data_IF_487067496638
#
_entry.id   IF_487067496638
#
_cell.length_a   1.000
_cell.length_b   1.000
_cell.length_c   1.000
_cell.angle_alpha   90.00
_cell.angle_beta   90.00
_cell.angle_gamma   90.00
#
_symmetry.space_group_name_H-M   'P 1'
#
loop_
_entity.id
_entity.type
_entity.pdbx_description
1 polymer ?
#
# COMPACT_ATOMS: atom_id res chain seq x y z
N UNK A 1 -1.64 8.52 35.41
CA UNK A 1 -1.96 8.55 33.80
C UNK A 1 -1.40 6.69 33.26
N UNK A 2 -2.42 6.24 32.70
CA UNK A 2 -2.53 4.75 32.41
C UNK A 2 -1.61 4.68 30.90
N UNK A 3 -0.16 3.97 31.57
CA UNK A 3 0.77 3.78 30.34
C UNK A 3 0.67 2.84 29.00
N UNK A 4 -0.17 3.86 28.16
CA UNK A 4 -0.43 2.81 27.09
C UNK A 4 0.61 1.96 26.70
N UNK A 5 0.19 0.67 26.00
CA UNK A 5 1.36 -0.27 25.67
C UNK A 5 2.41 -0.15 24.41
N UNK A 6 3.47 -0.12 24.47
CA UNK A 6 4.23 0.43 23.20
C UNK A 6 3.60 -0.33 21.78
N UNK A 7 3.04 -0.99 21.60
CA UNK A 7 2.22 -1.67 20.34
C UNK A 7 0.92 -0.65 20.55
N UNK A 8 0.11 -0.63 21.04
CA UNK A 8 -0.87 0.31 21.34
C UNK A 8 -0.60 2.05 20.56
N UNK A 9 0.59 2.17 20.96
CA UNK A 9 0.79 3.33 20.61
C UNK A 9 1.74 3.89 19.47
N UNK A 10 2.21 2.52 19.05
CA UNK A 10 2.67 2.75 17.45
C UNK A 10 1.49 2.58 16.93
N UNK A 11 0.90 1.61 17.14
CA UNK A 11 -0.18 1.40 16.23
C UNK A 11 -1.09 2.50 16.21
N UNK A 12 -1.82 3.24 16.85
CA UNK A 12 -2.49 5.12 16.90
C UNK A 12 -1.76 6.00 15.86
N UNK A 13 -0.26 5.82 16.53
CA UNK A 13 0.19 6.70 16.05
C UNK A 13 0.60 6.56 14.21
N UNK A 14 0.95 5.46 13.61
CA UNK A 14 0.71 4.64 12.01
C UNK A 14 -0.78 4.67 11.37
N UNK A 15 -1.55 4.61 12.30
CA UNK A 15 -2.81 4.19 11.98
C UNK A 15 -3.76 5.94 11.84
N UNK A 16 -2.98 7.05 12.37
CA UNK A 16 -3.61 8.54 12.28
C UNK A 16 -3.05 8.98 11.08
N UNK A 17 -1.92 8.27 10.84
CA UNK A 17 -0.87 9.03 9.62
C UNK A 17 -1.47 8.76 8.65
N UNK A 18 -1.65 7.33 8.47
CA UNK A 18 -2.08 6.52 7.64
C UNK A 18 -3.71 7.32 6.81
N UNK A 19 -4.46 7.28 7.97
CA UNK A 19 -6.14 8.44 7.54
C UNK A 19 -5.65 9.63 6.39
N UNK A 20 -4.60 10.13 7.27
CA UNK A 20 -3.93 11.54 6.67
C UNK A 20 -3.25 11.31 5.24
N UNK A 21 -2.74 9.89 5.16
CA UNK A 21 -2.50 9.41 3.61
C UNK A 21 -3.65 9.57 2.75
N UNK A 22 -4.20 8.32 3.26
CA UNK A 22 -5.71 7.86 2.75
C UNK A 22 -6.86 9.43 2.14
N UNK A 23 -6.52 10.38 2.96
CA UNK A 23 -7.03 11.85 2.47
C UNK A 23 -6.93 12.12 1.00
N UNK A 24 -5.58 11.70 1.19
CA UNK A 24 -5.42 12.98 0.06
C UNK A 24 -5.55 11.99 -1.36
N UNK A 25 -5.13 10.91 -1.37
CA UNK A 25 -4.65 9.78 -2.80
C UNK A 25 -6.22 9.88 -3.34
N UNK A 26 -7.55 10.08 -3.29
CA UNK A 26 -8.47 9.56 -4.29
C UNK A 26 -8.38 11.33 -4.82
N UNK A 27 -7.86 12.45 -4.19
CA UNK A 27 -8.05 13.88 -4.57
C UNK A 27 -7.22 14.64 -5.71
N UNK A 28 -5.52 13.56 -5.69
CA UNK A 28 -4.87 13.76 -6.55
C UNK A 28 -5.24 13.93 -7.60
N UNK A 29 -5.90 13.06 -8.77
CA UNK A 29 -6.79 12.76 -9.68
C UNK A 29 -6.75 14.13 -10.24
N UNK A 30 -7.81 14.76 -9.72
CA UNK A 30 -8.59 15.96 -9.88
C UNK A 30 -7.91 17.39 -9.83
N UNK A 31 -6.92 16.90 -8.34
CA UNK A 31 -6.00 18.34 -8.38
C UNK A 31 -4.79 18.05 -9.63
N UNK A 32 -4.16 17.44 -9.87
CA UNK A 32 -3.93 17.44 -11.22
C UNK A 32 -4.26 17.79 -12.39
N UNK A 33 -5.94 17.16 -12.61
CA UNK A 33 -6.67 17.81 -13.53
C UNK A 33 -6.86 19.49 -13.65
N UNK A 34 -6.79 19.95 -12.31
CA UNK A 34 -7.48 21.04 -11.87
C UNK A 34 -6.18 22.11 -12.84
N UNK A 35 -5.20 21.07 -12.64
CA UNK A 35 -3.47 22.22 -13.87
C UNK A 35 -3.90 21.77 -14.57
N UNK A 36 -4.45 21.09 -15.39
CA UNK A 36 -4.53 20.61 -16.96
C UNK A 36 -3.85 19.51 -17.08
N UNK A 37 -2.89 19.02 -16.10
CA UNK A 37 -2.52 17.73 -16.56
C UNK A 37 -3.38 16.27 -17.18
N UNK A 38 -2.30 16.09 -18.08
CA UNK A 38 -3.23 14.76 -18.84
C UNK A 38 -3.27 13.87 -18.28
N UNK A 39 -3.67 12.56 -18.49
CA UNK A 39 -3.47 11.17 -17.66
C UNK A 39 -2.27 10.51 -17.55
N UNK A 40 -1.17 10.96 -18.00
CA UNK A 40 0.19 10.16 -17.63
C UNK A 40 0.68 10.92 -16.31
N UNK A 41 0.81 12.25 -16.41
CA UNK A 41 1.24 13.36 -15.66
C UNK A 41 0.20 13.11 -14.54
N UNK A 42 -0.87 12.71 -14.42
CA UNK A 42 -2.01 12.59 -13.59
C UNK A 42 -1.30 11.10 -12.61
N UNK A 43 -0.92 10.17 -13.24
CA UNK A 43 -0.55 9.14 -12.66
C UNK A 43 1.63 9.10 -12.32
N UNK A 44 1.21 10.20 -13.14
CA UNK A 44 2.84 10.48 -12.61
C UNK A 44 3.12 10.71 -10.82
N UNK A 45 2.50 11.67 -10.73
CA UNK A 45 2.01 12.34 -9.35
C UNK A 45 1.70 11.76 -8.24
N UNK A 46 1.02 10.29 -8.42
CA UNK A 46 0.86 9.21 -7.61
C UNK A 46 2.00 8.50 -7.42
N UNK A 47 2.88 8.26 -8.54
CA UNK A 47 3.97 7.30 -8.70
C UNK A 47 5.06 8.24 -8.30
N UNK A 48 5.38 9.12 -8.15
CA UNK A 48 6.80 9.84 -8.09
C UNK A 48 6.63 9.73 -6.49
N UNK A 49 5.50 9.29 -5.38
CA UNK A 49 5.74 9.57 -4.03
C UNK A 49 6.29 7.91 -3.89
N UNK A 50 5.69 7.01 -4.40
CA UNK A 50 6.37 5.51 -4.60
C UNK A 50 7.81 5.47 -4.50
N UNK A 51 8.47 6.22 -5.56
CA UNK A 51 9.52 6.17 -6.50
C UNK A 51 10.83 6.95 -5.21
N UNK A 52 10.17 8.25 -4.53
CA UNK A 52 10.90 8.44 -3.64
C UNK A 52 11.04 7.55 -2.32
N UNK A 53 10.15 7.38 -2.01
CA UNK A 53 9.48 6.09 -0.80
C UNK A 53 10.67 5.22 -0.99
N UNK A 54 11.00 4.72 -2.32
CA UNK A 54 11.78 3.45 -2.75
C UNK A 54 13.06 3.64 -2.36
N UNK A 55 13.39 5.20 -3.03
CA UNK A 55 15.31 5.24 -2.49
C UNK A 55 15.39 5.69 -1.39
N UNK A 56 14.76 6.48 -0.59
CA UNK A 56 14.69 7.04 0.75
C UNK A 56 14.33 5.85 1.85
N UNK A 57 13.41 5.13 1.77
CA UNK A 57 13.43 4.04 2.35
C UNK A 57 14.93 3.04 3.39
N UNK A 58 15.36 2.69 2.34
CA UNK A 58 16.61 1.95 3.25
C UNK A 58 17.71 3.17 4.05
N UNK A 59 17.63 4.48 3.25
CA UNK A 59 18.45 5.33 3.88
C UNK A 59 17.49 5.43 5.82
N UNK A 60 16.27 5.76 5.32
CA UNK A 60 15.58 6.14 6.71
C UNK A 60 15.64 4.63 7.67
N UNK A 61 15.81 3.68 7.32
CA UNK A 61 16.11 2.32 7.82
C UNK A 61 17.82 2.51 8.88
N UNK A 62 18.33 2.80 7.71
CA UNK A 62 19.72 3.09 8.48
C UNK A 62 20.08 4.53 9.47
N UNK A 63 19.60 5.24 8.72
CA UNK A 63 19.58 6.12 9.84
C UNK A 63 18.74 6.09 11.61
N UNK A 64 17.73 5.63 11.33
CA UNK A 64 17.38 4.42 12.14
C UNK A 64 17.53 3.33 12.99
N UNK A 65 18.16 2.81 12.53
CA UNK A 65 19.35 1.63 13.53
C UNK A 65 20.84 2.80 14.10
N UNK A 66 20.98 3.82 13.28
CA UNK A 66 22.14 4.67 14.17
C UNK A 66 21.49 5.63 14.98
N UNK A 67 19.99 6.50 14.78
CA UNK A 67 20.23 7.37 15.86
C UNK A 67 18.95 7.00 16.78
N UNK A 68 17.89 5.81 16.29
CA UNK A 68 17.32 5.31 16.63
C UNK A 68 15.70 5.45 16.10
N UNK A 69 14.71 4.73 16.35
CA UNK A 69 13.19 4.58 16.12
C UNK A 69 12.66 5.80 16.01
N UNK A 70 12.46 6.31 17.36
CA UNK A 70 11.55 7.73 17.74
C UNK A 70 12.41 8.81 16.91
N UNK A 71 13.26 9.15 17.16
CA UNK A 71 13.39 10.30 16.03
C UNK A 71 13.33 10.44 14.73
N UNK A 72 13.43 8.98 14.03
CA UNK A 72 13.40 8.66 12.82
C UNK A 72 12.12 8.91 12.46
N UNK A 73 10.77 8.28 13.53
CA UNK A 73 9.49 8.19 13.10
C UNK A 73 9.17 10.47 13.38
N UNK A 74 10.06 10.35 14.07
CA UNK A 74 9.00 12.52 14.30
C UNK A 74 9.33 13.16 13.42
N UNK A 75 10.71 12.63 12.49
CA UNK A 75 11.66 13.16 11.48
C UNK A 75 10.01 12.94 10.50
N UNK A 76 10.35 11.92 10.18
CA UNK A 76 8.96 11.73 9.11
C UNK A 76 7.86 11.87 9.34
N UNK A 77 7.37 12.08 10.44
CA UNK A 77 6.10 12.71 10.48
C UNK A 77 5.86 14.14 10.54
N UNK A 78 6.79 14.68 10.95
CA UNK A 78 6.70 15.95 10.57
C UNK A 78 6.61 16.79 8.95
N UNK A 79 7.99 15.75 8.59
CA UNK A 79 8.53 15.83 7.14
C UNK A 79 6.80 15.84 5.90
N UNK A 80 6.25 14.65 6.39
CA UNK A 80 5.09 14.41 5.56
C UNK A 80 4.25 15.70 6.33
N UNK A 81 3.65 16.08 7.61
CA UNK A 81 3.26 16.88 7.68
C UNK A 81 3.18 18.29 6.81
N UNK A 82 4.53 18.74 6.63
CA UNK A 82 4.67 19.74 6.03
C UNK A 82 4.84 19.45 4.63
N UNK A 83 4.87 18.39 4.10
CA UNK A 83 4.36 18.13 2.25
C UNK A 83 3.07 18.16 2.30
N UNK A 84 2.43 17.87 3.07
CA UNK A 84 0.56 17.77 3.33
C UNK A 84 0.23 19.30 3.25
N UNK A 85 0.79 20.13 4.02
CA UNK A 85 0.57 21.71 3.78
C UNK A 85 0.95 22.36 2.06
N UNK A 86 2.09 22.29 1.58
CA UNK A 86 2.57 22.29 0.33
C UNK A 86 2.12 21.62 -0.35
N UNK A 87 1.47 20.46 -0.40
CA UNK A 87 0.25 19.85 -1.49
C UNK A 87 -0.99 20.90 -1.62
N UNK A 88 -1.52 21.09 -0.63
CA UNK A 88 -2.52 22.32 -0.34
C UNK A 88 -2.58 23.87 -0.36
N UNK A 89 -0.92 23.69 -0.56
CA UNK A 89 -1.04 25.28 -1.25
C UNK A 89 0.06 25.40 -2.48
N UNK A 90 0.01 24.13 -2.82
CA UNK A 90 0.40 24.03 -4.80
C UNK A 90 -0.27 25.14 -5.66
N UNK A 91 0.63 26.23 -6.29
CA UNK A 91 -0.21 26.48 -7.43
C UNK A 91 0.10 26.45 -9.23
N UNK A 92 0.97 25.37 -9.05
CA UNK A 92 0.96 24.66 -10.43
C UNK A 92 1.37 23.05 -10.13
N UNK A 93 1.05 22.25 -11.38
CA UNK A 93 1.64 21.28 -11.59
C UNK A 93 2.99 20.58 -10.74
N UNK A 94 4.00 21.59 -11.38
CA UNK A 94 5.86 20.92 -10.59
C UNK A 94 5.43 21.34 -9.31
N UNK A 95 4.61 22.39 -8.26
CA UNK A 95 4.98 22.32 -7.29
C UNK A 95 3.98 20.95 -6.66
N UNK A 96 3.32 20.64 -7.20
CA UNK A 96 2.38 19.64 -6.49
C UNK A 96 3.47 17.81 -7.01
N UNK A 97 4.07 18.12 -7.77
CA UNK A 97 5.05 17.15 -7.89
C UNK A 97 6.09 17.18 -6.90
N UNK A 98 7.04 18.32 -6.89
CA UNK A 98 7.67 18.41 -5.74
C UNK A 98 7.44 17.87 -4.12
N UNK A 99 6.29 18.68 -3.94
CA UNK A 99 5.42 18.33 -3.00
C UNK A 99 4.90 16.53 -2.30
N UNK A 100 4.89 15.89 -3.05
CA UNK A 100 4.59 14.31 -3.66
C UNK A 100 5.83 13.78 -3.37
N UNK A 101 6.77 14.33 -4.10
CA UNK A 101 8.31 13.90 -4.32
C UNK A 101 8.88 13.77 -2.72
N UNK A 102 8.79 14.99 -2.09
CA UNK A 102 9.03 15.54 -0.90
C UNK A 102 8.30 14.58 0.23
N UNK A 103 6.86 14.78 0.00
CA UNK A 103 6.26 13.29 0.99
C UNK A 103 6.89 11.78 0.75
N UNK A 104 7.37 11.43 -0.67
CA UNK A 104 7.87 9.82 -0.98
C UNK A 104 9.03 9.94 0.13
N UNK A 105 9.90 11.11 -0.24
CA UNK A 105 11.19 10.92 0.60
C UNK A 105 11.27 11.38 1.90
N UNK A 106 10.11 11.85 3.08
CA UNK A 106 9.93 10.96 4.44
C UNK A 106 8.86 10.67 4.52
N UNK A 107 8.19 9.65 3.80
CA UNK A 107 8.05 8.38 3.97
C UNK A 107 8.51 7.46 4.60
N UNK A 108 9.53 7.68 5.72
CA UNK A 108 10.43 6.67 6.48
C UNK A 108 9.85 5.87 7.52
N UNK A 109 8.44 6.52 8.07
CA UNK A 109 7.63 6.02 9.51
C UNK A 109 7.66 4.63 9.53
N UNK A 110 6.76 4.24 8.22
CA UNK A 110 6.47 2.77 7.95
C UNK A 110 8.05 2.01 8.36
N UNK A 111 9.02 2.41 7.96
CA UNK A 111 10.04 1.22 8.26
C UNK A 111 10.73 1.36 9.57
N UNK A 112 10.43 2.82 9.76
CA UNK A 112 11.00 2.38 11.20
C UNK A 112 10.04 2.33 12.47
N UNK A 113 8.68 1.99 12.45
CA UNK A 113 7.03 1.57 12.51
C UNK A 113 8.11 0.30 12.66
N UNK A 114 7.72 -0.11 11.56
CA UNK A 114 8.03 -1.79 11.59
C UNK A 114 9.61 -2.14 12.63
N UNK A 115 9.97 -1.60 12.12
CA UNK A 115 11.48 -1.95 13.52
C UNK A 115 11.30 -1.54 14.48
N UNK A 116 10.25 -1.18 15.22
CA UNK A 116 10.08 -0.15 16.50
C UNK A 116 9.32 -1.32 16.78
N UNK A 117 8.45 -2.34 16.10
CA UNK A 117 7.52 -3.47 16.53
C UNK A 117 8.34 -4.53 16.48
N UNK A 118 9.53 -4.64 16.00
CA UNK A 118 10.23 -5.57 16.01
C UNK A 118 11.04 -5.74 17.53
N UNK A 119 11.46 -4.69 17.67
CA UNK A 119 12.27 -4.30 18.68
C UNK A 119 11.19 -4.55 19.94
N UNK A 120 9.67 -4.23 20.33
CA UNK A 120 9.52 -4.15 21.11
C UNK A 120 8.46 -5.35 21.07
N UNK A 121 8.38 -6.95 20.27
CA UNK A 121 7.73 -7.83 20.40
C UNK A 121 8.82 -9.02 20.33
N UNK A 122 8.64 -9.87 21.17
CA UNK A 122 9.14 -10.90 21.64
C UNK A 122 9.04 -11.86 20.08
N UNK A 123 10.16 -12.90 19.71
CA UNK A 123 10.00 -13.31 18.09
C UNK A 123 9.07 -14.10 17.55
N UNK A 124 8.06 -14.71 18.91
CA UNK A 124 6.86 -15.32 18.47
C UNK A 124 5.82 -14.83 18.22
N UNK A 125 5.91 -13.57 18.65
CA UNK A 125 4.37 -12.54 18.21
C UNK A 125 5.24 -11.51 17.04
N UNK A 126 6.33 -11.66 16.84
CA UNK A 126 6.31 -10.57 16.00
C UNK A 126 5.31 -10.70 14.74
N UNK A 127 4.94 -11.53 14.00
CA UNK A 127 3.43 -11.92 13.15
C UNK A 127 2.37 -11.01 13.31
N UNK A 128 2.29 -11.05 14.82
CA UNK A 128 0.71 -10.16 15.41
C UNK A 128 1.13 -8.92 14.95
N UNK A 129 2.64 -8.37 16.07
CA UNK A 129 3.16 -7.06 15.82
C UNK A 129 2.79 -6.51 14.89
N UNK A 130 3.38 -7.38 13.72
CA UNK A 130 3.30 -6.41 12.28
C UNK A 130 1.68 -6.52 11.41
N UNK A 131 1.02 -7.42 12.26
CA UNK A 131 -0.33 -7.36 11.61
C UNK A 131 -1.15 -6.41 12.31
N UNK A 132 -0.64 -5.76 13.54
CA UNK A 132 -1.33 -4.59 13.60
C UNK A 132 -1.29 -3.08 12.62
N UNK A 133 0.13 -3.06 11.82
CA UNK A 133 0.41 -1.71 10.84
C UNK A 133 -0.42 -2.51 9.33
N UNK A 134 -0.70 -3.89 9.42
CA UNK A 134 -1.41 -3.73 8.21
C UNK A 134 -2.64 -3.75 8.68
N UNK A 135 -3.43 -3.71 9.74
CA UNK A 135 -4.78 -3.05 10.27
C UNK A 135 -4.96 -1.91 10.16
N UNK A 136 -3.82 -0.89 10.44
CA UNK A 136 -3.53 0.83 10.49
C UNK A 136 -3.73 0.60 9.16
N UNK A 137 -3.04 0.28 8.21
CA UNK A 137 -3.74 0.30 6.70
C UNK A 137 -5.04 0.16 5.56
N UNK A 138 -5.57 -0.89 6.69
CA UNK A 138 -6.87 -1.12 6.15
C UNK A 138 -8.18 -0.07 6.49
N UNK A 139 -7.65 0.24 8.37
CA UNK A 139 -8.65 1.01 8.47
C UNK A 139 -8.52 2.31 8.12
N UNK A 140 -6.96 3.21 7.49
CA UNK A 140 -6.83 4.19 6.84
C UNK A 140 -7.19 4.42 5.99
N UNK A 141 -7.52 3.47 4.34
CA UNK A 141 -7.66 3.14 3.46
C UNK A 141 -9.09 3.21 3.63
N UNK A 142 -10.10 2.92 4.86
CA UNK A 142 -11.56 3.20 4.48
C UNK A 142 -12.08 4.23 5.05
N UNK A 143 -11.14 4.78 6.03
CA UNK A 143 -11.68 6.06 6.57
C UNK A 143 -11.13 7.68 5.84
N UNK A 144 -9.79 7.71 5.41
CA UNK A 144 -9.24 8.71 4.38
C UNK A 144 -9.91 8.74 3.83
N UNK A 145 -9.93 7.95 2.43
CA UNK A 145 -10.70 8.05 1.39
C UNK A 145 -12.41 8.88 1.33
N UNK A 146 -12.83 8.39 2.32
CA UNK A 146 -14.23 8.81 2.85
C UNK A 146 -14.34 10.26 3.54
N UNK A 147 -13.16 10.48 4.12
CA UNK A 147 -13.06 12.12 4.82
C UNK A 147 -12.56 12.67 3.92
N UNK A 148 -11.76 12.45 3.18
CA UNK A 148 -10.78 13.34 2.11
C UNK A 148 -12.14 13.73 0.82
N UNK A 149 -12.80 12.23 0.30
CA UNK A 149 -14.04 12.55 -0.19
C UNK A 149 -15.23 14.02 0.33
N UNK A 150 -15.10 13.55 1.26
CA UNK A 150 -16.39 14.80 1.96
C UNK A 150 -15.60 16.05 1.80
N UNK A 151 -14.14 16.11 2.50
CA UNK A 151 -13.79 17.44 2.48
C UNK A 151 -13.89 17.82 0.91
N UNK A 152 -13.18 17.37 0.29
CA UNK A 152 -13.09 17.88 -1.51
C UNK A 152 -14.26 18.39 -1.74
N UNK A 153 -15.54 18.18 -1.14
CA UNK A 153 -16.91 18.03 -2.23
C UNK A 153 -16.65 17.30 -3.45
N UNK A 154 -18.07 17.27 -3.82
CA UNK A 154 -19.00 16.70 -5.03
C UNK A 154 -18.42 16.76 -6.74
N UNK A 155 -17.60 17.91 -6.47
CA UNK A 155 -17.60 19.23 -7.55
C UNK A 155 -16.43 18.47 -8.40
N UNK A 156 -16.32 17.52 -9.35
CA UNK A 156 -14.47 17.32 -9.95
C UNK A 156 -13.67 18.37 -10.25
N UNK A 157 -14.46 19.40 -10.90
CA UNK A 157 -13.90 20.83 -11.82
C UNK A 157 -13.51 21.86 -10.83
N UNK A 158 -13.72 21.73 -9.84
CA UNK A 158 -13.32 22.77 -8.35
C UNK A 158 -13.31 21.90 -7.06
N UNK A 159 -12.38 20.64 -7.28
CA UNK A 159 -12.26 20.34 -5.78
C UNK A 159 -11.36 21.19 -4.48
N UNK A 160 -12.35 20.84 -3.38
CA UNK A 160 -11.65 21.92 -2.45
C UNK A 160 -10.12 21.25 -1.95
N UNK A 161 -9.38 21.69 -2.58
CA UNK A 161 -7.70 20.82 -1.89
C UNK A 161 -7.14 21.33 -0.57
N UNK A 162 -7.34 22.51 -0.28
CA UNK A 162 -6.95 23.07 0.67
C UNK A 162 -6.95 22.56 2.56
N UNK A 163 -8.49 22.30 2.35
CA UNK A 163 -9.23 21.60 3.31
C UNK A 163 -8.84 20.21 3.70
N UNK A 164 -8.96 19.27 2.87
CA UNK A 164 -7.94 17.47 2.58
C UNK A 164 -6.78 17.89 3.09
N UNK A 165 -5.84 18.53 2.28
CA UNK A 165 -4.69 18.56 2.49
C UNK A 165 -4.01 19.06 4.18
N UNK A 166 -5.24 20.21 4.92
CA UNK A 166 -4.70 20.64 5.89
C UNK A 166 -5.06 19.93 6.72
N UNK A 167 -6.21 19.01 6.59
CA UNK A 167 -6.50 18.05 7.75
C UNK A 167 -5.59 16.69 7.89
N UNK A 168 -4.92 16.20 6.57
CA UNK A 168 -3.98 15.24 6.15
C UNK A 168 -2.47 15.92 7.32
N UNK A 169 -2.70 16.85 6.87
CA UNK A 169 -1.03 17.67 8.03
C UNK A 169 -1.44 17.59 9.20
N UNK A 170 -2.51 18.31 8.99
CA UNK A 170 -3.17 18.53 10.83
C UNK A 170 -3.11 16.46 11.28
N UNK A 171 -3.42 15.54 10.77
CA UNK A 171 -3.35 14.00 11.28
C UNK A 171 -1.82 13.69 11.43
N UNK A 172 -1.08 13.77 10.91
CA UNK A 172 0.33 13.64 10.89
C UNK A 172 0.59 14.37 11.60
N UNK A 173 0.22 15.38 12.03
CA UNK A 173 1.32 16.54 13.32
C UNK A 173 0.58 15.77 14.20
N UNK A 174 -0.62 15.33 14.52
CA UNK A 174 -1.08 14.87 15.87
C UNK A 174 -0.35 13.61 16.16
N UNK A 175 -0.33 12.56 14.62
CA UNK A 175 0.53 11.47 15.08
C UNK A 175 1.72 11.59 15.56
N UNK A 176 2.56 12.81 15.33
CA UNK A 176 4.05 13.53 15.62
C UNK A 176 4.17 13.98 17.08
N UNK A 177 2.85 14.29 17.43
CA UNK A 177 2.42 14.87 18.90
C UNK A 177 2.27 13.67 19.92
N UNK A 178 1.90 12.72 19.50
CA UNK A 178 1.33 11.64 20.04
C UNK A 178 2.59 10.71 20.06
N UNK A 179 3.20 10.58 19.26
CA UNK A 179 4.49 9.59 19.35
C UNK A 179 5.65 10.13 19.90
N UNK A 180 6.00 11.89 19.77
CA UNK A 180 6.59 12.47 20.96
C UNK A 180 6.48 12.10 22.60
N UNK A 181 4.91 12.11 22.91
CA UNK A 181 4.81 12.11 23.99
C UNK A 181 4.65 11.00 24.59
N UNK A 182 3.78 9.62 23.54
CA UNK A 182 3.57 8.46 24.29
C UNK A 182 4.59 7.47 23.97
N UNK A 183 5.83 7.80 22.75
CA UNK A 183 6.31 6.35 22.39
C UNK A 183 7.63 6.65 23.05
N UNK A 184 8.36 5.42 23.52
CA UNK A 184 9.63 5.41 24.45
C UNK A 184 10.73 4.98 23.13
N UNK A 185 11.91 5.61 22.80
CA UNK A 185 13.14 5.02 22.23
C UNK A 185 12.75 2.98 22.78
N UNK A 186 13.00 2.69 21.67
CA UNK A 186 12.87 0.89 21.46
C UNK A 186 14.64 0.74 21.36
N UNK A 187 15.35 1.29 20.67
CA UNK A 187 16.60 0.41 20.69
C UNK A 187 17.78 1.76 21.32
N UNK A 188 18.34 0.82 22.44
CA UNK A 188 19.27 1.52 23.65
C UNK A 188 20.64 1.64 22.77
N UNK A 189 21.43 1.92 23.57
CA UNK A 189 22.51 2.80 23.07
C UNK A 189 23.38 1.21 22.62
N UNK A 190 23.71 0.13 23.02
CA UNK A 190 24.54 -0.99 22.83
C UNK A 190 23.64 -1.26 21.74
N UNK A 191 22.58 -1.64 21.40
CA UNK A 191 22.25 -1.84 20.45
C UNK A 191 22.21 -1.21 19.50
N UNK A 192 22.43 0.16 19.36
CA UNK A 192 22.47 1.42 18.11
C UNK A 192 23.91 0.82 17.56
N UNK A 193 24.63 0.75 18.49
CA UNK A 193 26.58 0.72 18.19
C UNK A 193 26.75 -1.05 17.35
N UNK A 194 25.79 -1.89 17.80
CA UNK A 194 25.76 -3.37 17.32
C UNK A 194 24.88 -3.09 15.81
N UNK A 195 23.75 -2.50 15.87
CA UNK A 195 23.24 -2.75 14.28
C UNK A 195 24.26 -1.55 13.38
N UNK A 196 24.85 -0.61 13.79
CA UNK A 196 25.77 0.32 12.75
C UNK A 196 27.11 -0.67 12.67
N UNK A 197 27.48 -1.55 13.32
CA UNK A 197 28.31 -2.49 13.20
C UNK A 197 28.32 -3.70 12.07
N UNK A 198 26.85 -4.20 12.02
CA UNK A 198 26.62 -5.61 11.81
C UNK A 198 26.40 -5.22 10.04
N UNK A 199 25.88 -4.22 9.38
CA UNK A 199 26.24 -4.00 8.40
C UNK A 199 24.87 -4.94 7.27
N UNK A 200 24.09 -3.88 6.35
CA UNK A 200 22.45 -4.95 5.81
C UNK A 200 23.18 -5.42 4.68
N UNK A 201 22.69 -7.03 4.42
CA UNK A 201 22.99 -7.11 3.37
C UNK A 201 22.27 -6.10 2.12
N UNK A 202 23.45 -5.95 0.98
CA UNK A 202 22.66 -5.14 -0.17
C UNK A 202 21.40 -5.89 -0.08
N UNK A 203 20.11 -5.20 -0.97
CA UNK A 203 19.42 -5.66 -1.91
C UNK A 203 19.26 -6.28 -2.81
N UNK A 204 20.33 -5.75 -3.77
CA UNK A 204 20.72 -6.62 -4.84
C UNK A 204 21.14 -8.14 -4.41
N UNK A 205 21.96 -8.56 -3.38
CA UNK A 205 22.38 -9.47 -2.97
C UNK A 205 21.00 -10.93 -2.28
N UNK A 206 20.37 -9.63 -1.64
CA UNK A 206 19.22 -10.32 -1.28
C UNK A 206 18.15 -10.80 -2.33
N UNK A 207 17.51 -10.03 -3.51
CA UNK A 207 17.10 -10.15 -4.73
C UNK A 207 17.85 -11.36 -5.38
N UNK A 208 19.12 -11.25 -5.74
CA UNK A 208 19.92 -12.68 -5.97
C UNK A 208 19.73 -13.73 -5.39
N UNK A 209 19.37 -13.87 -3.54
CA UNK A 209 19.03 -15.17 -2.93
C UNK A 209 17.70 -15.85 -3.43
N UNK A 210 16.95 -14.70 -3.46
CA UNK A 210 15.53 -14.94 -3.55
C UNK A 210 15.02 -15.23 -5.11
N UNK A 211 16.31 -14.88 -5.92
CA UNK A 211 15.82 -15.07 -7.32
C UNK A 211 16.35 -16.91 -8.21
N UNK A 212 16.76 -17.55 -6.70
CA UNK A 212 17.79 -18.90 -6.98
C UNK A 212 16.59 -20.12 -7.02
N UNK A 213 15.33 -19.50 -6.11
CA UNK A 213 14.54 -20.62 -6.29
C UNK A 213 13.10 -20.60 -7.47
N UNK A 214 12.76 -21.39 -8.40
CA UNK A 214 11.82 -21.30 -9.30
C UNK A 214 10.83 -20.92 -8.51
N UNK A 215 9.87 -21.58 -7.31
CA UNK A 215 8.59 -21.51 -6.57
C UNK A 215 8.84 -20.17 -6.20
N UNK A 216 9.43 -19.58 -5.78
CA UNK A 216 9.48 -18.90 -5.04
C UNK A 216 9.57 -17.14 -6.10
N UNK A 217 10.52 -17.58 -7.23
CA UNK A 217 10.53 -16.76 -8.09
C UNK A 217 9.10 -16.51 -8.90
N UNK A 218 8.19 -17.16 -8.96
CA UNK A 218 6.65 -17.49 -9.26
C UNK A 218 5.77 -16.63 -8.28
N UNK A 219 5.97 -16.27 -6.78
CA UNK A 219 5.25 -16.39 -5.97
C UNK A 219 5.41 -14.78 -5.93
N UNK A 220 6.87 -14.29 -5.95
CA UNK A 220 7.69 -12.60 -6.32
C UNK A 220 6.52 -12.18 -7.06
N UNK A 221 6.62 -12.98 -8.64
CA UNK A 221 6.03 -12.38 -10.02
C UNK A 221 4.85 -11.80 -9.48
N UNK A 222 3.71 -13.03 -9.25
CA UNK A 222 2.62 -13.13 -8.95
C UNK A 222 2.02 -11.43 -7.50
N UNK A 223 2.67 -11.37 -7.24
CA UNK A 223 2.80 -10.51 -5.69
C UNK A 223 3.10 -8.76 -6.53
N UNK A 224 4.21 -8.64 -7.61
CA UNK A 224 4.14 -7.65 -8.08
C UNK A 224 2.69 -7.44 -9.21
N UNK A 225 2.50 -8.64 -9.65
CA UNK A 225 1.67 -8.46 -10.99
C UNK A 225 0.07 -8.09 -10.20
N UNK A 226 0.02 -8.46 -9.03
CA UNK A 226 -1.46 -7.90 -8.33
C UNK A 226 -1.28 -7.00 -8.00
N UNK A 227 -0.25 -6.21 -7.23
CA UNK A 227 -0.22 -5.34 -7.02
C UNK A 227 -0.07 -4.05 -7.42
N UNK A 228 0.59 -4.52 -9.11
CA UNK A 228 0.59 -3.87 -10.18
C UNK A 228 -0.48 -3.15 -10.56
N UNK A 229 -1.57 -4.29 -10.74
CA UNK A 229 -3.16 -4.20 -11.40
C UNK A 229 -3.72 -3.37 -10.62
N UNK A 230 -3.39 -3.28 -8.97
CA UNK A 230 -4.17 -2.71 -8.12
C UNK A 230 -3.68 -0.99 -8.68
N UNK A 231 -2.35 -0.79 -8.14
CA UNK A 231 -1.93 0.61 -8.30
C UNK A 231 -2.72 1.11 -9.36
N UNK A 232 -2.31 0.48 -10.88
CA UNK A 232 -2.91 1.13 -11.65
C UNK A 232 -4.43 1.47 -12.12
N UNK A 233 -5.32 0.47 -11.59
CA UNK A 233 -6.85 0.88 -11.18
C UNK A 233 -6.99 1.76 -10.21
N UNK A 234 -6.06 2.14 -8.87
CA UNK A 234 -6.55 2.76 -7.55
C UNK A 234 -6.06 4.31 -8.56
N UNK A 235 -4.97 4.49 -9.46
CA UNK A 235 -4.32 5.77 -9.87
C UNK A 235 -5.05 6.31 -11.20
N UNK A 236 -5.89 5.30 -11.86
CA UNK A 236 -6.91 5.74 -13.16
C UNK A 236 -8.39 5.94 -12.93
N UNK A 237 -8.74 5.69 -11.25
CA UNK A 237 -10.02 5.29 -11.12
C UNK A 237 -10.84 6.53 -11.34
N UNK A 238 -10.25 7.42 -10.33
CA UNK A 238 -10.87 8.54 -10.08
C UNK A 238 -11.20 9.74 -11.48
N UNK A 239 -9.92 9.20 -12.96
CA UNK A 239 -10.65 9.84 -13.89
C UNK A 239 -11.33 9.32 -14.86
N UNK A 240 -11.49 7.92 -14.39
CA UNK A 240 -12.53 6.88 -15.09
C UNK A 240 -13.79 7.44 -14.68
N UNK A 241 -14.26 7.79 -13.50
CA UNK A 241 -15.46 7.75 -12.84
C UNK A 241 -15.68 9.21 -13.40
N UNK A 242 -15.01 9.95 -12.88
CA UNK A 242 -15.40 11.37 -13.88
C UNK A 242 -15.81 11.63 -15.50
N UNK A 243 -15.47 10.66 -16.06
CA UNK A 243 -15.90 10.77 -17.78
C UNK A 243 -17.07 9.57 -18.22
N UNK A 244 -17.13 8.79 -16.96
CA UNK A 244 -18.35 8.01 -16.82
C UNK A 244 -19.53 8.26 -16.47
N UNK A 245 -19.41 9.09 -14.87
CA UNK A 245 -20.28 9.73 -14.04
C UNK A 245 -20.42 10.68 -13.64
N UNK A 246 -19.38 11.71 -14.35
CA UNK A 246 -19.42 12.80 -13.72
C UNK A 246 -19.07 13.16 -12.22
N UNK A 247 -18.38 12.08 -11.74
CA UNK A 247 -18.28 11.71 -10.47
C UNK A 247 -17.16 12.75 -9.86
N UNK A 248 -16.92 13.46 -8.42
CA UNK A 248 -16.04 14.12 -7.92
C UNK A 248 -15.04 13.29 -7.19
N UNK A 249 -14.38 14.44 -5.85
CA UNK A 249 -13.99 13.29 -4.80
C UNK A 249 -14.89 12.66 -3.47
N UNK A 250 -15.91 13.18 -3.67
CA UNK A 250 -17.05 12.52 -2.74
C UNK A 250 -17.19 10.87 -3.03
N UNK A 251 -17.53 11.15 -4.28
CA UNK A 251 -18.40 9.85 -5.02
C UNK A 251 -17.28 9.07 -4.70
N UNK A 252 -16.06 9.64 -5.16
CA UNK A 252 -15.16 8.23 -5.38
C UNK A 252 -14.48 7.74 -3.80
N UNK A 253 -14.51 9.00 -2.79
CA UNK A 253 -14.01 8.76 -1.52
C UNK A 253 -15.38 7.48 -0.77
N UNK A 254 -16.24 7.52 -1.40
CA UNK A 254 -17.06 6.68 -0.36
C UNK A 254 -16.83 5.19 -1.39
N UNK A 255 -17.19 4.68 -2.59
CA UNK A 255 -16.94 4.26 -3.32
C UNK A 255 -15.42 2.91 -2.63
N UNK A 256 -14.13 4.16 -2.21
CA UNK A 256 -13.06 3.62 -1.58
C UNK A 256 -13.48 3.33 -0.59
N UNK A 257 -14.16 4.01 0.51
CA UNK A 257 -14.91 3.36 1.29
C UNK A 257 -15.61 1.63 1.25
N UNK A 258 -16.25 1.82 0.44
CA UNK A 258 -17.44 0.40 0.23
C UNK A 258 -16.55 -0.49 0.55
N UNK A 259 -15.09 -0.52 -1.10
CA UNK A 259 -14.34 -1.08 -0.98
C UNK A 259 -13.34 -1.66 -0.33
N UNK A 260 -12.30 -0.56 0.74
CA UNK A 260 -12.47 -0.87 1.62
C UNK A 260 -12.57 -1.57 2.84
N UNK A 261 -13.85 -1.45 3.22
CA UNK A 261 -14.53 -2.48 4.19
C UNK A 261 -15.50 -3.47 4.16
N UNK A 262 -15.46 -3.81 2.07
CA UNK A 262 -15.24 -5.10 1.96
C UNK A 262 -14.40 -5.77 1.93
N UNK A 263 -12.82 -5.41 1.42
CA UNK A 263 -11.62 -5.93 1.88
C UNK A 263 -11.32 -6.16 3.13
N UNK A 264 -11.36 -5.00 4.05
CA UNK A 264 -11.42 -5.30 5.70
C UNK A 264 -12.30 -6.55 6.43
N UNK A 265 -13.51 -6.83 5.72
CA UNK A 265 -14.32 -7.74 6.44
C UNK A 265 -13.89 -9.04 5.83
N UNK A 266 -13.33 -9.51 4.74
CA UNK A 266 -12.62 -10.12 3.90
C UNK A 266 -10.99 -11.20 4.91
N UNK A 267 -10.59 -9.83 5.10
CA UNK A 267 -8.80 -9.92 5.70
C UNK A 267 -8.89 -10.23 7.29
N UNK A 268 -9.86 -9.45 7.63
CA UNK A 268 -10.03 -9.51 8.86
C UNK A 268 -10.84 -10.35 9.58
N UNK A 269 -12.24 -11.11 9.34
CA UNK A 269 -13.25 -11.56 9.52
C UNK A 269 -13.09 -13.30 9.06
N UNK A 270 -12.79 -12.79 7.63
CA UNK A 270 -13.49 -14.28 6.80
C UNK A 270 -12.18 -15.23 6.50
N UNK A 271 -10.83 -14.57 5.86
CA UNK A 271 -9.55 -14.89 5.49
C UNK A 271 -9.22 -16.21 6.90
N UNK A 272 -9.42 -16.70 7.78
CA UNK A 272 -8.63 -17.56 8.55
C UNK A 272 -10.29 -18.67 8.09
N UNK A 273 -11.11 -18.54 7.73
CA UNK A 273 -11.96 -19.26 7.98
C UNK A 273 -11.57 -20.30 6.71
N UNK A 274 -11.52 -18.99 5.34
CA UNK A 274 -11.40 -19.50 4.13
C UNK A 274 -9.77 -19.99 4.30
N UNK A 275 -9.11 -19.71 4.78
CA UNK A 275 -7.56 -20.22 4.19
C UNK A 275 -8.06 -21.53 4.78
N UNK A 276 -8.91 -22.06 6.11
CA UNK A 276 -8.81 -23.56 7.05
C UNK A 276 -9.64 -24.21 5.67
N UNK A 277 -10.27 -24.11 5.27
CA UNK A 277 -11.69 -24.50 4.16
C UNK A 277 -11.07 -24.82 2.79
N UNK A 278 -10.14 -24.07 2.27
CA UNK A 278 -10.15 -23.84 0.98
C UNK A 278 -8.18 -24.39 0.80
N UNK A 279 -7.31 -23.26 1.61
CA UNK A 279 -6.03 -23.13 1.79
C UNK A 279 -5.72 -21.71 0.83
N UNK A 280 -4.19 -21.62 0.94
CA UNK A 280 -3.60 -20.51 0.33
C UNK A 280 -3.90 -20.25 -1.28
N UNK A 281 -3.62 -21.55 -1.61
CA UNK A 281 -3.61 -21.54 -3.28
C UNK A 281 -4.87 -21.35 -4.12
N UNK A 282 -5.87 -22.23 -3.44
CA UNK A 282 -7.22 -22.10 -4.21
C UNK A 282 -7.97 -20.40 -3.96
N UNK A 283 -6.97 -19.88 -2.46
CA UNK A 283 -8.06 -18.28 -2.29
C UNK A 283 -6.93 -17.76 -3.25
N UNK A 284 -5.76 -18.07 -3.06
CA UNK A 284 -4.94 -17.06 -4.91
C UNK A 284 -5.75 -17.35 -5.48
N UNK A 285 -5.94 -18.66 -6.42
CA UNK A 285 -7.02 -18.47 -7.50
C UNK A 285 -7.95 -18.02 -7.39
N UNK A 286 -9.06 -17.79 -7.15
CA UNK A 286 -10.23 -17.56 -6.38
C UNK A 286 -10.05 -16.11 -6.25
N UNK A 287 -9.29 -15.70 -6.05
CA UNK A 287 -8.73 -13.95 -5.38
C UNK A 287 -8.37 -13.55 -7.06
N UNK A 288 -7.42 -14.32 -7.72
CA UNK A 288 -7.45 -13.57 -9.00
C UNK A 288 -8.18 -13.74 -10.11
N UNK A 289 -8.88 -14.62 -10.08
CA UNK A 289 -10.22 -14.66 -11.17
C UNK A 289 -11.10 -13.72 -10.81
N UNK A 290 -11.90 -13.32 -9.50
CA UNK A 290 -12.94 -12.06 -8.16
C UNK A 290 -11.75 -10.73 -9.13
N UNK A 291 -10.74 -10.68 -8.89
CA UNK A 291 -9.92 -9.65 -9.95
C UNK A 291 -9.84 -9.22 -10.90
N UNK A 292 -9.64 -10.32 -11.56
CA UNK A 292 -10.13 -10.41 -13.03
C UNK A 292 -11.52 -9.66 -13.72
N UNK A 293 -12.38 -10.66 -13.34
CA UNK A 293 -13.84 -10.05 -13.69
C UNK A 293 -13.93 -8.58 -12.73
N UNK A 294 -14.11 -8.41 -11.88
CA UNK A 294 -13.72 -7.10 -11.23
C UNK A 294 -13.35 -5.75 -12.41
N UNK A 295 -12.16 -6.20 -12.83
CA UNK A 295 -11.46 -5.50 -13.49
C UNK A 295 -12.31 -5.00 -14.88
N UNK A 296 -12.40 -6.34 -15.67
CA UNK A 296 -12.81 -6.56 -16.31
C UNK A 296 -14.65 -5.92 -16.69
N UNK A 297 -15.31 -5.69 -15.90
CA UNK A 297 -16.65 -5.46 -15.03
C UNK A 297 -16.30 -3.65 -15.59
N UNK A 298 -15.51 -3.43 -15.09
CA UNK A 298 -15.39 -1.89 -15.22
C UNK A 298 -15.68 -1.38 -16.09
N UNK A 299 -15.72 -1.47 -17.24
CA UNK A 299 -15.55 -0.89 -18.67
C UNK A 299 -17.50 -0.82 -18.87
N UNK A 300 -17.51 -1.76 -18.73
CA UNK A 300 -19.40 -1.93 -18.49
C UNK A 300 -20.23 -1.21 -17.84
N UNK A 301 -19.13 -0.66 -16.55
CA UNK A 301 -20.07 -0.41 -15.38
C UNK A 301 -20.86 1.22 -16.05
N UNK A 302 -22.27 0.94 -16.68
CA UNK A 302 -22.75 2.62 -16.44
C UNK A 302 -23.88 2.45 -15.74
N UNK A 303 -24.02 1.76 -14.70
CA UNK A 303 -24.69 1.53 -13.52
C UNK A 303 -24.39 2.11 -12.19
N UNK A 304 -24.87 2.37 -11.18
CA UNK A 304 -23.98 2.46 -9.91
C UNK A 304 -23.68 1.08 -9.26
N UNK A 305 -24.91 -0.08 -9.65
CA UNK A 305 -24.99 -1.76 -8.94
C UNK A 305 -23.76 -2.40 -9.60
N UNK A 306 -24.31 -1.91 -11.05
CA UNK A 306 -22.66 -2.81 -11.54
C UNK A 306 -21.30 -2.61 -10.87
N UNK A 307 -21.27 -1.23 -10.69
CA UNK A 307 -20.22 -0.74 -10.28
C UNK A 307 -19.60 -1.57 -8.92
N UNK A 308 -20.98 -1.41 -7.97
CA UNK A 308 -20.38 -1.42 -6.61
C UNK A 308 -20.20 -3.45 -7.15
N UNK A 309 -20.74 -3.91 -7.73
CA UNK A 309 -20.28 -5.42 -7.85
C UNK A 309 -18.56 -5.58 -8.18
N UNK A 310 -18.41 -5.28 -9.43
CA UNK A 310 -17.57 -4.71 -10.09
C UNK A 310 -16.13 -4.35 -8.61
N UNK A 311 -16.62 -3.57 -8.06
CA UNK A 311 -15.76 -2.97 -6.63
C UNK A 311 -15.70 -3.89 -5.61
N UNK A 312 -16.87 -4.58 -5.73
CA UNK A 312 -16.73 -5.42 -4.63
C UNK A 312 -16.11 -6.91 -5.07
N UNK A 313 -15.92 -7.70 -6.40
CA UNK A 313 -15.11 -8.81 -6.97
C UNK A 313 -13.80 -8.16 -6.65
N UNK A 314 -13.09 -6.80 -6.55
CA UNK A 314 -12.00 -6.56 -6.35
C UNK A 314 -11.35 -6.29 -5.67
N UNK A 315 -12.28 -6.24 -4.22
CA UNK A 315 -12.13 -5.76 -3.04
C UNK A 315 -11.89 -7.43 -2.46
N UNK A 316 -12.37 -8.05 -2.88
CA UNK A 316 -12.19 -9.28 -3.02
C UNK A 316 -11.34 -10.13 -2.89
N UNK A 317 -11.05 -9.67 -4.09
CA UNK A 317 -10.12 -10.44 -5.00
C UNK A 317 -8.66 -10.12 -4.22
N UNK A 318 -8.05 -8.86 -4.34
CA UNK A 318 -7.49 -8.35 -3.51
C UNK A 318 -7.28 -8.91 -1.87
N UNK A 319 -8.54 -8.53 -1.38
CA UNK A 319 -8.48 -9.16 -0.10
C UNK A 319 -7.94 -10.77 0.52
N UNK A 320 -8.27 -11.30 -0.46
CA UNK A 320 -7.80 -12.69 -0.41
C UNK A 320 -6.07 -13.05 -1.28
N UNK A 321 -5.87 -12.23 -2.24
CA UNK A 321 -4.77 -12.49 -3.31
C UNK A 321 -3.55 -12.37 -1.90
N UNK A 322 -3.31 -10.94 -1.76
CA UNK A 322 -2.38 -10.17 -0.78
C UNK A 322 -1.97 -10.93 0.34
N UNK A 323 -2.76 -11.84 0.99
CA UNK A 323 -2.43 -12.34 2.15
C UNK A 323 -2.17 -13.92 2.03
N UNK A 324 -2.68 -14.23 1.02
CA UNK A 324 -2.77 -15.72 0.56
C UNK A 324 -1.40 -15.44 0.03
N UNK A 325 -0.66 -14.86 -0.84
CA UNK A 325 1.33 -14.49 -1.12
C UNK A 325 1.51 -14.65 -0.14
N UNK A 326 1.44 -13.62 0.48
CA UNK A 326 2.34 -13.52 1.74
C UNK A 326 2.55 -14.67 2.54
N UNK A 327 1.55 -15.32 2.95
CA UNK A 327 1.87 -17.15 3.21
C UNK A 327 2.31 -17.96 2.39
N UNK A 328 2.31 -17.61 1.34
CA UNK A 328 3.31 -19.13 0.50
C UNK A 328 4.04 -18.47 0.38
N UNK A 329 4.74 -17.32 0.35
CA UNK A 329 6.38 -16.83 0.32
C UNK A 329 6.99 -16.75 1.57
N UNK A 330 6.22 -17.04 2.76
CA UNK A 330 6.69 -17.30 4.18
C UNK A 330 6.76 -18.67 4.16
N UNK A 331 5.84 -19.18 3.84
CA UNK A 331 5.89 -21.05 3.77
C UNK A 331 6.84 -21.79 2.67
N UNK A 332 7.20 -21.03 1.51
CA UNK A 332 8.21 -21.50 0.66
C UNK A 332 9.91 -21.04 1.20
N UNK A 333 10.18 -19.85 2.09
CA UNK A 333 11.05 -19.58 2.29
C UNK A 333 11.38 -20.70 3.63
N UNK A 334 13.13 -20.61 3.82
CA UNK A 334 13.35 -21.49 4.74
C UNK A 334 13.37 -20.47 6.28
N UNK A 335 13.24 -21.31 7.25
CA UNK A 335 12.83 -20.33 8.83
C UNK A 335 13.56 -19.36 8.98
N UNK A 336 15.10 -19.33 8.59
CA UNK A 336 15.99 -18.29 8.41
C UNK A 336 15.96 -17.24 7.36
N UNK A 337 15.52 -17.63 6.15
CA UNK A 337 15.40 -16.64 5.56
C UNK A 337 14.02 -16.06 4.91
N UNK A 338 13.35 -16.20 6.18
CA UNK A 338 11.81 -15.46 6.04
C UNK A 338 11.67 -13.81 5.54
N UNK A 339 12.19 -13.49 7.46
CA UNK A 339 12.04 -12.10 6.52
C UNK A 339 13.22 -11.44 5.28
N UNK A 340 13.94 -12.07 4.89
CA UNK A 340 14.78 -11.33 3.71
C UNK A 340 13.89 -11.45 2.35
N UNK A 341 13.33 -12.77 2.68
CA UNK A 341 12.04 -13.14 1.40
C UNK A 341 11.12 -11.95 1.23
N UNK A 342 10.36 -12.28 2.57
CA UNK A 342 9.33 -10.97 2.90
C UNK A 342 9.71 -9.50 2.35
N UNK A 343 10.95 -9.77 2.68
CA UNK A 343 11.53 -8.39 2.27
C UNK A 343 11.67 -7.98 0.55
N UNK A 344 12.12 -9.39 -0.04
CA UNK A 344 11.80 -9.30 -1.38
C UNK A 344 10.88 -8.41 -2.27
N UNK A 345 9.68 -9.32 -1.69
CA UNK A 345 8.44 -8.84 -2.02
C UNK A 345 7.98 -7.98 -1.74
N UNK A 346 8.33 -7.01 -0.96
CA UNK A 346 7.76 -5.92 0.01
C UNK A 346 8.60 -5.17 -1.67
N UNK A 347 10.03 -5.39 -2.05
CA UNK A 347 10.85 -4.27 -2.72
C UNK A 347 9.94 -4.77 -3.97
N UNK A 348 9.25 -5.78 -4.89
CA UNK A 348 8.97 -6.46 -5.56
C UNK A 348 7.05 -5.10 -5.60
N UNK A 349 6.53 -5.29 -4.57
CA UNK A 349 5.10 -4.15 -4.47
C UNK A 349 5.85 -2.66 -4.39
N UNK A 350 7.03 -2.40 -4.29
CA UNK A 350 7.02 -0.95 -4.35
C UNK A 350 7.41 -0.53 -5.47
N UNK A 351 8.04 -1.63 -6.25
CA UNK A 351 8.15 -1.37 -7.62
C UNK A 351 6.99 -1.43 -8.39
N UNK A 352 6.26 -1.94 -8.19
CA UNK A 352 4.86 -2.56 -8.99
C UNK A 352 3.83 -1.01 -8.60
N UNK A 353 3.90 -0.43 -7.62
CA UNK A 353 3.66 0.95 -6.82
C UNK A 353 3.90 2.01 -7.75
N UNK A 354 5.18 2.14 -8.29
CA UNK A 354 6.02 2.78 -9.24
C UNK A 354 5.49 2.96 -10.44
N UNK A 355 5.77 1.38 -11.46
CA UNK A 355 5.38 1.12 -12.31
C UNK A 355 4.08 1.44 -12.86
N UNK A 356 3.19 0.67 -12.11
CA UNK A 356 1.67 0.14 -12.55
C UNK A 356 1.01 1.67 -12.99
N UNK A 357 1.26 2.85 -11.86
CA UNK A 357 0.23 3.86 -12.25
C UNK A 357 0.79 4.95 -13.73
N UNK A 358 2.16 4.57 -13.65
CA UNK A 358 2.91 5.28 -14.71
C UNK A 358 2.11 3.85 -16.17
N UNK A 359 2.16 3.39 -16.16
CA UNK A 359 1.83 2.39 -17.31
C UNK A 359 0.27 2.19 -17.37
N UNK A 360 -0.07 2.54 -16.24
CA UNK A 360 -1.77 2.42 -16.42
C UNK A 360 -2.56 4.18 -17.27
N UNK A 361 -1.02 4.91 -16.89
CA UNK A 361 -1.57 6.29 -17.38
C UNK A 361 -1.33 6.60 -18.62
N UNK A 362 -0.18 6.14 -19.08
CA UNK A 362 0.35 5.51 -20.70
C UNK A 362 -1.04 4.61 -21.48
N UNK A 363 -1.62 3.92 -20.96
CA UNK A 363 -2.70 3.03 -21.26
C UNK A 363 -3.98 3.89 -21.96
N UNK A 364 -3.70 4.46 -20.21
CA UNK A 364 -5.71 5.29 -20.53
C UNK A 364 -5.26 6.51 -21.24
N UNK A 365 -4.09 7.22 -21.90
CA UNK A 365 -3.84 8.17 -22.76
C UNK A 365 -4.03 7.31 -24.12
N UNK A 366 -3.14 6.18 -24.75
CA UNK A 366 -3.19 5.57 -25.78
C UNK A 366 -4.35 4.73 -26.11
N UNK A 367 -4.60 3.58 -25.16
CA UNK A 367 -6.06 3.13 -25.10
C UNK A 367 -7.54 3.33 -24.91
N UNK A 368 -7.63 4.75 -24.73
CA UNK A 368 -8.50 5.51 -23.61
C UNK A 368 -9.23 4.92 -22.12
N UNK A 369 -9.74 5.43 -21.74
CA UNK A 369 -10.53 5.42 -20.18
C UNK A 369 -10.73 4.48 -19.84
N UNK A 370 -10.83 2.98 -20.62
CA UNK A 370 -11.14 1.58 -20.57
C UNK A 370 -9.88 1.18 -20.14
N UNK A 371 -8.89 1.78 -20.97
CA UNK A 371 -7.71 0.56 -21.78
C UNK A 371 -6.78 0.00 -20.14
N UNK A 372 -6.85 0.83 -19.18
CA UNK A 372 -6.61 0.24 -17.93
C UNK A 372 -6.69 -1.18 -17.50
N UNK A 373 -8.21 -0.62 -17.58
CA UNK A 373 -8.93 -2.18 -16.41
C UNK A 373 -8.95 -2.90 -17.83
N UNK A 374 -8.61 -3.32 -19.15
CA UNK A 374 -8.74 -4.56 -20.22
C UNK A 374 -7.44 -5.31 -19.83
N UNK A 375 -6.44 -4.17 -19.73
CA UNK A 375 -5.11 -4.72 -19.59
C UNK A 375 -4.90 -5.68 -18.19
N UNK A 376 -5.59 -4.82 -17.33
CA UNK A 376 -5.51 -4.89 -15.66
C UNK A 376 -6.26 -6.55 -16.19
N UNK A 377 -7.32 -6.44 -15.97
CA UNK A 377 -8.22 -7.64 -16.02
C UNK A 377 -6.95 -8.75 -17.02
N UNK A 378 -6.41 -8.77 -18.16
CA UNK A 378 -5.95 -9.90 -18.59
C UNK A 378 -4.23 -10.04 -17.62
N UNK A 379 -4.01 -8.80 -16.68
CA UNK A 379 -2.73 -9.65 -16.25
C UNK A 379 -3.60 -10.17 -15.35
N UNK A 380 -4.14 -9.90 -14.74
CA UNK A 380 -4.67 -10.76 -13.51
C UNK A 380 -5.48 -12.39 -14.36
N UNK A 381 -6.15 -12.28 -15.41
CA UNK A 381 -6.33 -13.75 -15.71
C UNK A 381 -4.95 -14.76 -16.06
N UNK A 382 -3.73 -13.80 -16.81
CA UNK A 382 -2.49 -13.94 -16.47
C UNK A 382 -2.08 -14.78 -15.17
N UNK A 383 -2.45 -14.12 -14.36
CA UNK A 383 -2.06 -14.32 -12.95
C UNK A 383 -2.38 -15.86 -12.62
N UNK A 384 -3.90 -15.45 -12.53
CA UNK A 384 -4.60 -17.15 -12.66
C UNK A 384 -4.14 -17.86 -13.28
N UNK A 385 -3.93 -18.15 -14.62
CA UNK A 385 -2.98 -19.21 -15.27
C UNK A 385 -1.57 -19.37 -14.35
N UNK A 386 -0.89 -18.53 -13.99
CA UNK A 386 0.30 -18.68 -13.16
C UNK A 386 0.17 -19.43 -11.69
N UNK A 387 -1.12 -19.21 -11.52
CA UNK A 387 -1.44 -19.73 -10.06
C UNK A 387 -1.40 -21.05 -10.15
N UNK A 388 -2.09 -21.92 -11.05
CA UNK A 388 -2.25 -23.04 -11.18
C UNK A 388 -0.46 -24.00 -10.67
N UNK A 389 0.21 -23.26 -11.27
CA UNK A 389 1.44 -23.86 -11.11
C UNK A 389 1.89 -23.92 -9.56
N UNK A 390 1.51 -23.00 -8.82
CA UNK A 390 1.93 -23.14 -7.11
C UNK A 390 1.81 -24.36 -6.88
N UNK A 391 3.07 -25.03 -6.35
CA UNK A 391 3.04 -26.10 -5.84
C UNK A 391 1.86 -26.26 -4.60
N UNK A 392 0.93 -27.87 -4.18
CA UNK A 392 0.27 -27.93 -3.48
C UNK A 392 1.03 -27.94 -1.79
N UNK A 393 0.67 -27.74 -0.72
CA UNK A 393 1.18 -26.89 0.32
C UNK A 393 1.83 -29.37 0.81
N UNK A 394 0.56 -29.66 0.55
CA UNK A 394 1.75 -31.59 0.74
C UNK A 394 2.47 -31.89 -0.15
N UNK A 395 3.51 -31.27 -0.97
CA UNK A 395 4.50 -31.45 -2.24
C UNK A 395 5.53 -30.69 -1.11
N UNK A 396 5.48 -29.77 -0.37
CA UNK A 396 6.63 -28.36 -0.15
C UNK A 396 7.06 -29.59 1.36
N UNK A 397 6.23 -30.08 2.10
CA UNK A 397 6.48 -30.82 3.63
C UNK A 397 6.70 -31.72 2.79
N UNK A 398 7.42 -32.57 1.72
CA UNK A 398 7.82 -34.01 0.90
C UNK A 398 9.55 -33.71 0.80
N UNK A 399 9.58 -32.38 0.13
CA UNK A 399 10.90 -32.23 -0.16
C UNK A 399 11.96 -31.04 1.18
N UNK A 400 11.32 -31.66 1.85
CA UNK A 400 12.59 -31.28 3.51
C UNK A 400 12.81 -32.56 3.95
N UNK A 401 12.80 -33.88 3.71
CA UNK A 401 12.97 -34.69 4.52
C UNK A 401 13.43 -35.87 3.31
N UNK A 402 14.21 -35.35 2.27
CA UNK A 402 15.05 -36.53 1.17
C UNK A 402 16.44 -35.89 1.33
#
# INVERSE_FOLDING_TARGET
MTRLSPLAAIFLTVFVDLVGFGIVIPLLPFYAEHFRAGPEMVTLVMAIYSLMQFFFSPVWGRLSDRYGRKPILLMSLLGISLSYVWTGLAGGLIELLAARALAGVMAGNISAAQAYIADVTPPERRAQGMGLIGAAFGLGFIVGPALGGVLAGPDPHNPHVLAPALSSAALSLLAFVFALVFLNESLGPEARRAAAAAGRPGRLTVLASAWRSDGLRLLVLLFFLVTFAFAGLEATFAMWSERVFGWGATQNGYLFAYAGVLAALVQGGLMRKLAALFGERRLLIQGALAFALGLGLIPFAHTLPLLLLAMALVAYGGGTSNPSLNSLISLAAARSARGTVLGVSQSAASLARILGPAFAGAVFTLAGRNGPYVVGALIMLFVLALSFRVAPRAAAEAGDGA
#
